data_IF_649977406169
#
_entry.id   IF_649977406169
#
_cell.length_a   1.000
_cell.length_b   1.000
_cell.length_c   1.000
_cell.angle_alpha   90.00
_cell.angle_beta   90.00
_cell.angle_gamma   90.00
#
_symmetry.space_group_name_H-M   'P 1'
#
loop_
_entity.id
_entity.type
_entity.pdbx_description
1 polymer ?
#
# COMPACT_ATOMS: atom_id res chain seq x y z
N UNK A 1 5.72 14.11 -30.28
CA UNK A 1 4.72 12.50 -29.62
C UNK A 1 5.08 11.54 -31.05
N UNK A 2 5.87 11.24 -30.47
CA UNK A 2 6.55 9.74 -30.94
C UNK A 2 6.30 8.61 -31.50
N UNK A 3 6.08 7.99 -32.15
CA UNK A 3 5.26 6.69 -32.64
C UNK A 3 5.98 5.69 -31.67
N UNK A 4 6.88 5.55 -30.64
CA UNK A 4 6.73 4.32 -29.92
C UNK A 4 5.77 4.84 -28.82
N UNK A 5 5.16 5.87 -28.27
CA UNK A 5 4.44 6.21 -26.86
C UNK A 5 2.99 6.01 -27.60
N UNK A 6 2.90 5.26 -28.80
CA UNK A 6 1.48 5.08 -29.36
C UNK A 6 1.12 3.56 -29.83
N UNK A 7 2.69 3.09 -30.00
CA UNK A 7 2.75 1.85 -30.05
C UNK A 7 2.74 1.00 -28.46
N UNK A 8 3.24 1.95 -27.57
CA UNK A 8 3.41 1.16 -26.15
C UNK A 8 1.74 1.85 -25.46
N UNK A 9 1.37 2.50 -25.98
CA UNK A 9 -0.37 2.63 -25.31
C UNK A 9 -0.99 2.14 -25.66
N UNK A 10 -1.01 1.28 -26.89
CA UNK A 10 -1.87 0.22 -27.28
C UNK A 10 -1.72 -1.41 -27.04
N UNK A 11 -0.26 -1.53 -26.08
CA UNK A 11 0.09 -2.28 -25.56
C UNK A 11 -0.85 -2.33 -24.08
N UNK A 12 -0.52 -1.00 -23.65
CA UNK A 12 -1.33 -0.95 -22.52
C UNK A 12 -2.62 -1.02 -22.51
N UNK A 13 -3.65 -0.63 -23.67
CA UNK A 13 -4.73 -0.71 -23.91
C UNK A 13 -4.85 -2.49 -24.00
N UNK A 14 -4.21 -2.97 -25.26
CA UNK A 14 -4.01 -4.48 -25.21
C UNK A 14 -4.26 -5.38 -24.01
N UNK A 15 -2.84 -4.65 -22.96
CA UNK A 15 -2.99 -5.89 -21.95
C UNK A 15 -4.22 -5.48 -20.80
N UNK A 16 -4.96 -4.46 -20.90
CA UNK A 16 -6.22 -3.89 -20.37
C UNK A 16 -7.05 -4.73 -20.93
N UNK A 17 -6.83 -4.81 -21.89
CA UNK A 17 -8.28 -5.15 -23.10
C UNK A 17 -7.89 -6.82 -23.13
N UNK A 18 -6.46 -7.25 -23.14
CA UNK A 18 -6.41 -8.76 -22.87
C UNK A 18 -6.62 -9.05 -21.45
N UNK A 19 -6.44 -8.50 -20.09
CA UNK A 19 -7.08 -9.00 -19.26
C UNK A 19 -8.55 -8.59 -19.16
N UNK A 20 -9.50 -8.14 -19.60
CA UNK A 20 -10.37 -7.65 -19.79
C UNK A 20 -10.96 -9.08 -20.81
N UNK A 21 -10.55 -8.82 -22.48
CA UNK A 21 -10.70 -10.42 -23.05
C UNK A 21 -10.14 -11.65 -22.47
N UNK A 22 -9.72 -11.77 -21.18
CA UNK A 22 -9.23 -12.99 -20.45
C UNK A 22 -10.32 -12.97 -19.98
N UNK A 23 -11.14 -12.37 -19.03
CA UNK A 23 -12.27 -12.35 -18.30
C UNK A 23 -13.62 -12.66 -19.17
N UNK A 24 -14.06 -12.42 -20.32
CA UNK A 24 -15.04 -12.55 -20.99
C UNK A 24 -15.20 -14.08 -21.14
N UNK A 25 -13.74 -14.69 -22.02
CA UNK A 25 -13.32 -15.95 -22.34
C UNK A 25 -13.79 -17.22 -21.22
N UNK A 26 -13.25 -16.65 -19.95
CA UNK A 26 -13.71 -17.52 -18.57
C UNK A 26 -15.33 -17.53 -18.06
N UNK A 27 -16.20 -16.28 -18.50
CA UNK A 27 -17.31 -16.33 -18.49
C UNK A 27 -18.41 -17.26 -18.65
N UNK A 28 -18.46 -17.75 -20.40
CA UNK A 28 -18.89 -18.51 -21.27
C UNK A 28 -19.21 -20.02 -20.41
N UNK A 29 -18.45 -20.70 -19.38
CA UNK A 29 -17.84 -22.07 -18.52
C UNK A 29 -18.81 -22.32 -17.58
N UNK A 30 -18.88 -21.06 -16.51
CA UNK A 30 -19.60 -21.05 -15.30
C UNK A 30 -20.53 -20.74 -15.36
N UNK A 31 -21.50 -22.19 -15.19
CA UNK A 31 -22.74 -22.19 -14.73
C UNK A 31 -23.21 -20.88 -13.71
N UNK A 32 -24.31 -20.48 -13.43
CA UNK A 32 -24.00 -19.02 -12.46
C UNK A 32 -25.06 -19.78 -11.17
N UNK A 33 -23.57 -19.93 -10.00
CA UNK A 33 -24.11 -20.52 -8.90
C UNK A 33 -23.93 -19.05 -8.31
N UNK A 34 -24.54 -19.25 -7.27
CA UNK A 34 -24.97 -18.65 -6.46
C UNK A 34 -23.90 -18.26 -5.86
N UNK A 35 -23.44 -16.93 -5.26
CA UNK A 35 -22.35 -16.28 -4.60
C UNK A 35 -22.83 -16.19 -3.24
N UNK A 36 -21.53 -16.75 -2.43
CA UNK A 36 -22.09 -17.21 -0.95
C UNK A 36 -21.07 -16.37 -0.17
N UNK A 37 -21.10 -15.53 0.78
CA UNK A 37 -20.23 -14.60 1.67
C UNK A 37 -20.15 -15.96 2.99
N UNK A 38 -18.88 -15.85 3.22
CA UNK A 38 -18.60 -16.18 4.34
C UNK A 38 -17.21 -15.85 4.84
N UNK A 39 -17.55 -15.60 6.58
CA UNK A 39 -16.12 -14.70 7.26
C UNK A 39 -14.87 -16.48 7.33
N UNK A 40 -13.31 -15.88 6.94
CA UNK A 40 -12.46 -16.74 7.11
C UNK A 40 -12.56 -17.38 8.21
N UNK A 41 -12.27 -18.50 7.88
CA UNK A 41 -12.09 -19.77 9.08
C UNK A 41 -10.21 -20.08 8.95
N UNK A 42 -10.10 -20.69 9.48
CA UNK A 42 -8.05 -21.62 9.48
C UNK A 42 -8.22 -22.19 8.25
N UNK A 43 -8.99 -22.96 8.13
CA UNK A 43 -9.16 -24.20 7.17
C UNK A 43 -8.86 -23.24 5.57
N UNK A 44 -9.82 -21.97 5.49
CA UNK A 44 -9.80 -21.83 4.18
C UNK A 44 -8.46 -20.96 4.00
N UNK A 45 -7.73 -20.19 5.04
CA UNK A 45 -6.75 -19.17 5.29
C UNK A 45 -6.00 -19.67 3.74
N UNK A 46 -5.26 -21.36 3.28
CA UNK A 46 -4.62 -21.31 2.56
C UNK A 46 -5.12 -21.32 1.40
N UNK A 47 -6.44 -21.35 0.70
CA UNK A 47 -7.29 -21.24 -0.27
C UNK A 47 -7.08 -19.52 -0.86
N UNK A 48 -7.64 -18.89 0.76
CA UNK A 48 -7.65 -17.39 0.57
C UNK A 48 -6.25 -16.71 -0.35
N UNK A 49 -5.16 -17.19 0.39
CA UNK A 49 -4.02 -16.04 0.07
C UNK A 49 -3.65 -17.09 -1.26
N UNK A 50 -4.01 -18.14 -1.89
CA UNK A 50 -3.63 -18.99 -3.20
C UNK A 50 -4.45 -17.96 -3.97
N UNK A 51 -5.60 -17.51 -4.01
CA UNK A 51 -6.88 -16.87 -4.58
C UNK A 51 -6.13 -15.40 -4.65
N UNK A 52 -5.83 -14.65 -4.11
CA UNK A 52 -4.80 -13.43 -3.18
C UNK A 52 -3.75 -13.45 -4.26
N UNK A 53 -3.05 -14.37 -4.52
CA UNK A 53 -1.87 -14.42 -5.23
C UNK A 53 -1.91 -14.62 -6.58
N UNK A 54 -3.27 -15.09 -7.17
CA UNK A 54 -3.41 -15.58 -8.43
C UNK A 54 -4.29 -14.64 -9.09
N UNK A 55 -5.56 -13.61 -8.42
CA UNK A 55 -6.19 -12.87 -8.74
C UNK A 55 -5.37 -11.28 -9.16
N UNK A 56 -6.23 -10.81 -10.30
CA UNK A 56 -5.41 -9.34 -11.41
C UNK A 56 -4.89 -8.73 -10.24
N UNK A 57 -6.09 -8.10 -8.83
CA UNK A 57 -6.10 -7.45 -8.42
C UNK A 57 -5.37 -7.62 -6.50
N UNK A 58 -5.20 -8.75 -7.11
CA UNK A 58 -4.24 -9.39 -5.65
C UNK A 58 -3.02 -8.69 -5.11
N UNK A 59 -2.73 -8.04 -3.65
CA UNK A 59 -1.96 -7.44 -3.19
C UNK A 59 -1.16 -8.13 -1.90
N UNK A 60 -0.06 -8.01 -1.44
CA UNK A 60 0.00 -8.62 -0.40
C UNK A 60 -0.33 -8.13 0.94
N UNK A 61 -1.36 -6.93 0.71
CA UNK A 61 -1.79 -6.20 2.01
C UNK A 61 -3.32 -6.78 1.83
N UNK A 62 -3.61 -8.27 1.02
CA UNK A 62 -5.36 -8.54 1.37
C UNK A 62 -4.71 -9.89 1.63
N UNK A 63 -3.40 -10.38 1.64
CA UNK A 63 -3.27 -11.74 2.48
C UNK A 63 -3.72 -12.39 4.06
N UNK A 64 -4.26 -12.98 4.02
CA UNK A 64 -4.63 -13.48 5.25
C UNK A 64 -3.84 -13.60 6.93
N UNK A 65 -2.81 -13.86 6.90
CA UNK A 65 -1.40 -13.04 7.80
C UNK A 65 -1.78 -11.79 8.30
N UNK A 66 -2.44 -10.89 7.74
CA UNK A 66 -2.48 -9.29 8.38
C UNK A 66 -3.46 -9.26 9.29
N UNK A 67 -4.48 -10.52 9.57
CA UNK A 67 -5.55 -10.81 10.52
C UNK A 67 -4.51 -11.03 12.03
N UNK A 68 -3.43 -11.50 12.05
CA UNK A 68 -2.21 -11.35 13.12
C UNK A 68 -1.60 -10.47 13.33
N UNK A 69 -1.30 -9.69 12.44
CA UNK A 69 -0.23 -8.74 12.20
C UNK A 69 -1.46 -7.57 13.38
N UNK A 70 -2.97 -7.10 12.72
CA UNK A 70 -3.61 -6.25 13.17
C UNK A 70 -3.86 -6.75 15.02
N UNK A 71 -4.44 -7.54 15.17
CA UNK A 71 -4.57 -8.62 16.10
C UNK A 71 -3.37 -8.08 17.13
N UNK A 72 -2.16 -8.37 17.01
CA UNK A 72 -0.94 -8.17 17.76
C UNK A 72 -0.77 -7.16 17.89
N UNK A 73 -1.17 -6.31 17.33
CA UNK A 73 -0.52 -5.21 17.31
C UNK A 73 -1.22 -3.55 18.09
N UNK A 74 -2.52 -3.84 17.54
CA UNK A 74 -3.27 -3.21 17.68
C UNK A 74 -4.71 -3.55 18.69
N UNK A 75 -4.99 -5.12 18.66
CA UNK A 75 -5.90 -5.50 19.71
C UNK A 75 -7.53 -5.64 18.95
N UNK A 76 -7.44 -5.23 17.29
CA UNK A 76 -8.15 -5.25 16.62
C UNK A 76 -9.46 -6.57 16.38
N UNK A 77 -10.52 -6.53 16.63
CA UNK A 77 -11.37 -7.21 16.06
C UNK A 77 -11.48 -7.55 14.17
N UNK A 78 -10.82 -8.54 13.64
CA UNK A 78 -10.57 -8.63 12.34
C UNK A 78 -12.19 -9.42 11.76
N UNK A 79 -13.00 -9.18 10.27
CA UNK A 79 -13.84 -9.66 10.23
C UNK A 79 -13.57 -9.72 8.09
N UNK A 80 -12.87 -10.88 7.94
CA UNK A 80 -11.97 -10.99 6.85
C UNK A 80 -13.29 -11.64 6.06
N UNK A 81 -13.72 -11.52 5.06
CA UNK A 81 -15.03 -11.93 4.02
C UNK A 81 -14.48 -12.37 3.20
N UNK A 82 -14.93 -13.72 2.72
CA UNK A 82 -14.61 -14.30 1.44
C UNK A 82 -16.06 -14.73 0.74
N UNK A 83 -15.68 -14.39 -0.46
CA UNK A 83 -16.68 -14.75 -1.65
C UNK A 83 -16.54 -16.06 -2.69
N UNK A 84 -17.46 -16.88 -2.42
CA UNK A 84 -17.72 -18.43 -3.33
C UNK A 84 -18.68 -18.22 -4.30
N UNK A 85 -17.98 -18.88 -5.31
CA UNK A 85 -18.99 -19.19 -6.22
C UNK A 85 -19.12 -20.69 -6.32
N UNK A 86 -19.95 -21.59 -6.09
CA UNK A 86 -19.40 -22.79 -5.74
C UNK A 86 -18.06 -23.34 -4.74
N UNK A 87 -17.62 -24.16 -5.00
CA UNK A 87 -15.82 -24.40 -4.09
C UNK A 87 -15.34 -23.29 -4.64
N UNK A 88 -15.01 -22.13 -5.57
CA UNK A 88 -14.25 -21.44 -5.73
C UNK A 88 -14.42 -20.16 -5.10
N UNK A 89 -13.22 -19.87 -4.54
CA UNK A 89 -12.96 -18.55 -4.21
C UNK A 89 -13.53 -17.15 -5.37
N UNK A 90 -14.22 -16.35 -5.26
CA UNK A 90 -14.02 -15.23 -6.33
C UNK A 90 -14.25 -14.09 -5.78
N UNK A 91 -13.90 -13.94 -4.79
CA UNK A 91 -13.50 -12.31 -4.24
C UNK A 91 -12.90 -12.57 -2.44
N UNK A 92 -12.47 -11.21 -1.88
CA UNK A 92 -11.89 -11.40 -0.38
C UNK A 92 -11.92 -10.05 -0.10
N UNK A 93 -12.24 -9.73 1.29
CA UNK A 93 -12.23 -8.02 1.78
C UNK A 93 -11.63 -8.65 2.96
N UNK A 94 -10.34 -7.70 3.55
CA UNK A 94 -10.01 -8.29 4.76
C UNK A 94 -10.49 -6.64 5.64
N UNK A 95 -11.12 -7.23 6.40
CA UNK A 95 -12.04 -6.06 7.80
C UNK A 95 -11.11 -6.03 8.82
N UNK A 96 -11.39 -4.83 9.43
CA UNK A 96 -11.02 -5.15 10.95
C UNK A 96 -11.76 -3.67 11.96
N UNK A 97 -12.37 -4.12 12.82
CA UNK A 97 -13.16 -3.03 13.85
C UNK A 97 -12.36 -1.79 14.39
N UNK A 98 -11.93 -0.37 13.90
CA UNK A 98 -11.79 0.51 15.07
C UNK A 98 -12.69 1.31 15.74
N UNK A 99 -12.29 0.84 17.09
CA UNK A 99 -13.61 1.70 18.17
C UNK A 99 -12.40 2.75 18.48
N UNK A 100 -12.66 3.57 18.31
CA UNK A 100 -12.07 5.19 18.30
C UNK A 100 -12.70 6.23 19.05
N UNK A 101 -12.74 6.76 20.28
CA UNK A 101 -13.09 7.87 20.50
C UNK A 101 -12.95 9.16 19.59
N UNK A 102 -11.16 8.97 18.78
CA UNK A 102 -11.40 10.35 18.61
C UNK A 102 -11.33 10.32 16.53
N UNK A 103 -11.76 9.12 16.25
CA UNK A 103 -11.63 9.00 14.76
C UNK A 103 -13.18 8.37 14.26
N UNK A 104 -13.76 7.74 15.84
CA UNK A 104 -15.00 7.11 15.60
C UNK A 104 -15.40 5.86 15.53
N UNK A 105 -16.40 5.07 15.01
CA UNK A 105 -16.04 4.01 15.25
C UNK A 105 -16.89 2.95 13.95
N UNK A 106 -15.58 2.40 13.41
CA UNK A 106 -15.79 1.83 11.77
C UNK A 106 -15.25 0.27 11.71
N UNK A 107 -15.57 -0.19 10.43
CA UNK A 107 -15.26 -0.85 9.64
C UNK A 107 -14.02 -0.80 8.49
N UNK A 108 -12.96 -1.28 8.54
CA UNK A 108 -12.55 -0.67 7.45
C UNK A 108 -11.29 -1.72 6.90
N UNK A 109 -10.48 -1.74 6.11
CA UNK A 109 -9.47 -2.60 5.49
C UNK A 109 -8.28 -2.14 5.80
N UNK A 110 -7.37 -3.09 5.42
CA UNK A 110 -5.98 -2.41 4.73
C UNK A 110 -6.22 -2.16 3.63
N UNK A 111 -5.05 -1.24 3.23
CA UNK A 111 -4.70 -0.24 2.02
C UNK A 111 -4.67 -1.49 0.99
N UNK A 112 -5.60 -0.91 -0.21
CA UNK A 112 -5.23 -2.34 -1.47
C UNK A 112 -6.95 -2.31 -1.17
N UNK A 113 -7.73 -2.36 0.05
CA UNK A 113 -9.48 -2.38 -0.20
C UNK A 113 -9.74 -3.75 -0.68
N UNK A 114 -10.32 -3.90 -1.29
CA UNK A 114 -11.42 -5.29 -1.77
C UNK A 114 -10.88 -5.70 -2.94
N UNK A 115 -10.66 -7.16 -2.91
CA UNK A 115 -10.34 -8.26 -4.23
C UNK A 115 -10.97 -9.04 -4.63
N UNK A 116 -12.02 -8.39 -6.20
CA UNK A 116 -12.57 -9.59 -6.52
C UNK A 116 -12.71 -9.61 -7.98
N UNK A 117 -13.21 -10.56 -8.74
CA UNK A 117 -13.05 -10.84 -9.92
C UNK A 117 -14.09 -9.98 -10.64
N UNK A 118 -15.24 -9.78 -9.78
CA UNK A 118 -15.98 -9.18 -10.83
C UNK A 118 -16.91 -8.28 -10.46
N UNK A 119 -17.96 -7.56 -10.51
CA UNK A 119 -18.52 -6.33 -9.98
C UNK A 119 -19.91 -6.89 -9.24
N UNK A 120 -20.34 -7.81 -9.61
CA UNK A 120 -21.04 -8.49 -8.97
C UNK A 120 -20.52 -9.03 -7.62
N UNK A 121 -19.58 -9.99 -7.41
CA UNK A 121 -18.52 -10.31 -6.35
C UNK A 121 -18.63 -8.90 -5.52
N UNK A 122 -17.70 -7.75 -6.25
CA UNK A 122 -17.76 -6.71 -5.40
C UNK A 122 -18.75 -6.32 -4.21
N UNK A 123 -19.96 -5.87 -5.28
CA UNK A 123 -21.45 -5.21 -4.85
C UNK A 123 -22.09 -6.08 -3.52
N UNK A 124 -21.41 -7.46 -3.36
CA UNK A 124 -21.79 -8.47 -2.43
C UNK A 124 -21.50 -8.59 -1.33
N UNK A 125 -19.85 -8.45 -1.50
CA UNK A 125 -18.91 -8.17 -0.44
C UNK A 125 -18.92 -7.06 0.13
N UNK A 126 -19.65 -5.69 -0.35
CA UNK A 126 -19.68 -4.49 0.07
C UNK A 126 -21.04 -4.67 0.70
N UNK A 127 -22.05 -4.82 0.18
CA UNK A 127 -23.17 -5.03 1.05
C UNK A 127 -23.09 -5.80 2.28
N UNK A 128 -22.61 -7.17 2.25
CA UNK A 128 -22.07 -7.51 3.40
C UNK A 128 -21.27 -7.21 4.43
N UNK A 129 -20.62 -6.40 4.06
CA UNK A 129 -19.99 -5.86 4.59
C UNK A 129 -20.32 -4.50 5.37
N UNK A 130 -21.65 -3.74 5.14
CA UNK A 130 -22.22 -3.17 5.74
C UNK A 130 -23.49 -3.68 6.51
N UNK A 131 -23.91 -4.62 6.32
CA UNK A 131 -24.29 -5.64 7.42
C UNK A 131 -23.54 -5.72 9.00
N UNK A 132 -22.59 -6.31 8.31
CA UNK A 132 -21.22 -6.64 9.56
C UNK A 132 -20.86 -5.28 10.49
N UNK A 133 -21.10 -4.13 9.58
CA UNK A 133 -20.57 -2.95 10.24
C UNK A 133 -21.87 -2.59 10.87
N UNK A 134 -23.58 -2.80 11.09
CA UNK A 134 -24.37 -2.20 11.13
C UNK A 134 -24.65 -3.33 12.63
N UNK A 135 -24.44 -5.00 12.64
CA UNK A 135 -24.48 -5.81 14.03
C UNK A 135 -23.32 -5.47 14.75
N UNK A 136 -21.84 -5.22 14.22
CA UNK A 136 -21.07 -4.61 15.60
C UNK A 136 -21.49 -3.37 15.81
N UNK A 137 -22.54 -2.53 15.25
CA UNK A 137 -23.03 -1.27 15.76
C UNK A 137 -21.76 -0.24 15.58
N UNK A 138 -21.13 -0.40 13.97
CA UNK A 138 -20.17 0.80 13.57
C UNK A 138 -21.05 1.78 12.65
N UNK A 139 -20.62 2.89 12.71
CA UNK A 139 -21.27 3.58 12.02
C UNK A 139 -21.00 3.74 10.34
N UNK A 140 -19.35 3.41 9.80
CA UNK A 140 -19.57 3.50 8.91
C UNK A 140 -18.14 2.26 8.31
N UNK A 141 -18.31 1.49 7.19
CA UNK A 141 -17.20 1.05 6.61
C UNK A 141 -16.15 2.07 5.46
N UNK A 142 -15.14 1.21 5.76
CA UNK A 142 -13.89 2.41 4.64
C UNK A 142 -12.95 1.35 4.14
N UNK A 143 -13.06 1.45 2.98
CA UNK A 143 -12.39 0.60 2.08
C UNK A 143 -10.99 2.02 1.65
N UNK A 144 -10.14 1.22 2.24
CA UNK A 144 -8.60 2.19 2.06
C UNK A 144 -8.26 1.70 0.58
N UNK A 145 -7.52 2.66 -0.20
CA UNK A 145 -6.81 2.65 -1.24
C UNK A 145 -6.83 1.46 -2.67
N UNK A 146 -8.30 1.16 -2.63
CA UNK A 146 -8.92 0.45 -3.37
C UNK A 146 -8.27 0.57 -4.81
N UNK A 147 -7.51 -0.62 -5.75
CA UNK A 147 -7.32 -0.31 -7.13
C UNK A 147 -8.53 -0.20 -8.18
N UNK A 148 -9.51 -0.37 -7.67
CA UNK A 148 -10.72 -0.49 -8.85
C UNK A 148 -11.85 0.34 -8.16
N UNK A 149 -12.39 0.76 -8.86
CA UNK A 149 -13.63 1.87 -8.22
C UNK A 149 -14.73 0.67 -8.54
N UNK A 150 -15.14 0.54 -7.38
CA UNK A 150 -16.49 -0.55 -7.44
C UNK A 150 -17.73 0.44 -7.71
N UNK A 151 -19.04 -0.44 -7.58
CA UNK A 151 -20.38 0.60 -7.71
C UNK A 151 -20.41 1.84 -6.87
N UNK A 152 -21.08 2.57 -7.50
CA UNK A 152 -21.71 3.90 -7.91
C UNK A 152 -22.23 4.42 -6.11
N UNK A 153 -22.49 3.38 -4.85
CA UNK A 153 -23.75 3.53 -4.05
C UNK A 153 -22.20 4.32 -3.09
N UNK A 154 -20.98 4.20 -2.84
CA UNK A 154 -20.25 4.54 -2.16
C UNK A 154 -19.65 5.73 -2.32
N UNK A 155 -19.46 6.49 -1.42
CA UNK A 155 -18.83 7.43 -1.67
C UNK A 155 -17.62 7.45 -2.19
N UNK A 156 -16.80 8.13 -3.17
CA UNK A 156 -15.77 7.88 -3.23
C UNK A 156 -14.86 9.27 -3.24
N UNK A 157 -13.53 8.48 -3.08
CA UNK A 157 -12.50 10.14 -3.10
C UNK A 157 -11.07 9.11 -4.02
N UNK A 158 -10.49 9.81 -4.49
CA UNK A 158 -8.91 9.84 -5.42
C UNK A 158 -8.31 10.77 -5.33
N UNK A 159 -7.22 11.34 -3.98
CA UNK A 159 -6.31 11.92 -4.01
C UNK A 159 -5.22 11.40 -3.87
N UNK A 160 -4.77 9.90 -4.38
CA UNK A 160 -3.33 9.42 -4.11
C UNK A 160 -3.35 8.77 -5.42
N UNK A 161 -2.18 8.24 -5.79
CA UNK A 161 -1.97 7.45 -6.92
C UNK A 161 -0.80 6.83 -6.51
N UNK A 162 -1.00 5.41 -6.93
CA UNK A 162 0.57 4.30 -7.10
C UNK A 162 0.80 4.30 -8.13
N UNK A 163 2.22 4.36 -7.94
CA UNK A 163 3.41 4.05 -9.17
C UNK A 163 3.97 2.81 -9.39
N UNK A 164 3.64 1.82 -10.62
CA UNK A 164 4.09 1.05 -10.86
C UNK A 164 5.24 1.05 -12.16
N UNK A 165 6.19 0.26 -12.27
CA UNK A 165 7.52 0.11 -12.97
C UNK A 165 7.79 -0.99 -13.84
N UNK A 166 8.09 -1.35 -14.24
CA UNK A 166 8.20 -2.75 -15.35
C UNK A 166 9.37 -2.61 -15.36
N UNK A 167 10.11 -3.73 -14.67
CA UNK A 167 11.55 -3.68 -14.87
C UNK A 167 12.11 -4.49 -15.95
N UNK A 168 13.22 -4.59 -16.49
CA UNK A 168 13.79 -5.37 -18.05
C UNK A 168 14.36 -6.68 -17.08
N UNK A 169 14.52 -7.44 -17.64
CA UNK A 169 15.38 -8.86 -16.83
C UNK A 169 16.60 -8.27 -15.93
N UNK A 170 17.38 -7.23 -17.29
CA UNK A 170 19.30 -6.99 -16.59
C UNK A 170 19.42 -5.78 -16.33
N UNK A 171 20.18 -5.18 -15.07
CA UNK A 171 19.90 -4.24 -14.63
C UNK A 171 20.68 -2.99 -15.75
N UNK A 172 21.80 -3.54 -16.78
CA UNK A 172 22.21 -2.36 -17.54
C UNK A 172 21.17 -1.98 -18.44
N UNK A 173 20.15 -2.91 -18.87
CA UNK A 173 18.94 -2.53 -19.67
C UNK A 173 17.91 -1.45 -18.88
N UNK A 174 18.06 -1.33 -17.63
CA UNK A 174 17.34 -0.57 -17.08
C UNK A 174 18.32 0.63 -17.35
N UNK A 175 19.48 0.70 -16.62
CA UNK A 175 20.16 1.67 -16.59
C UNK A 175 20.44 2.48 -17.87
N UNK A 176 19.88 1.95 -18.83
CA UNK A 176 20.36 2.41 -20.56
C UNK A 176 18.92 3.28 -20.74
N UNK A 177 17.65 2.74 -20.12
CA UNK A 177 16.46 3.54 -20.58
C UNK A 177 16.44 4.58 -19.50
N UNK A 178 17.50 4.55 -18.64
CA UNK A 178 16.74 5.77 -17.78
C UNK A 178 17.41 7.55 -18.26
N UNK A 179 16.55 8.42 -17.87
CA UNK A 179 16.58 9.64 -18.29
C UNK A 179 18.50 9.97 -17.82
N UNK A 180 18.94 10.83 -18.55
CA UNK A 180 19.99 10.94 -18.70
C UNK A 180 20.69 12.20 -16.78
N UNK A 181 19.45 12.49 -16.69
CA UNK A 181 19.39 13.36 -15.17
C UNK A 181 19.50 12.18 -14.11
N UNK A 182 18.76 11.24 -14.22
CA UNK A 182 18.55 10.46 -13.25
C UNK A 182 20.02 9.55 -13.11
N UNK A 183 20.23 8.89 -14.14
CA UNK A 183 21.38 8.51 -14.50
C UNK A 183 22.89 9.68 -13.33
N UNK A 184 22.97 10.72 -13.78
CA UNK A 184 23.68 11.75 -13.09
C UNK A 184 23.48 11.51 -11.75
N UNK A 185 21.98 12.12 -11.15
CA UNK A 185 22.07 12.11 -10.00
C UNK A 185 22.26 10.31 -8.79
N UNK A 186 22.37 9.37 -9.73
CA UNK A 186 22.67 8.42 -9.19
C UNK A 186 24.51 8.60 -8.82
N UNK A 187 24.79 9.21 -10.08
CA UNK A 187 26.27 8.78 -9.80
C UNK A 187 26.63 10.17 -8.96
N UNK A 188 26.09 11.12 -8.21
CA UNK A 188 26.36 12.12 -7.35
C UNK A 188 26.09 11.25 -6.19
N UNK A 189 25.09 10.51 -6.00
CA UNK A 189 24.92 10.22 -4.46
C UNK A 189 26.21 8.91 -4.13
N UNK A 190 26.93 8.28 -5.23
CA UNK A 190 27.60 7.40 -5.13
C UNK A 190 29.04 8.47 -4.88
N UNK A 191 29.23 9.31 -5.72
CA UNK A 191 30.45 10.50 -5.22
C UNK A 191 30.49 10.84 -3.90
N UNK A 192 29.38 11.50 -3.43
CA UNK A 192 28.76 11.37 -2.14
C UNK A 192 29.42 10.40 -0.94
N UNK A 193 29.79 9.83 -1.36
CA UNK A 193 30.26 8.92 -0.19
C UNK A 193 28.52 7.72 0.69
N UNK A 194 27.72 7.95 -0.47
CA UNK A 194 26.46 7.16 0.00
C UNK A 194 26.72 5.76 -0.23
N UNK A 195 26.30 5.03 0.75
CA UNK A 195 26.47 3.17 0.87
C UNK A 195 25.20 2.88 0.95
N UNK A 196 24.67 1.85 0.14
CA UNK A 196 23.50 1.39 -0.13
C UNK A 196 23.54 -0.30 0.90
N UNK A 197 22.46 -0.88 1.23
CA UNK A 197 22.50 -1.68 1.89
C UNK A 197 21.30 -2.70 2.08
N UNK A 198 20.77 -4.05 1.28
CA UNK A 198 19.52 -4.68 1.48
C UNK A 198 19.48 -5.43 2.04
N UNK A 199 18.81 -6.08 3.09
CA UNK A 199 18.75 -7.15 4.01
C UNK A 199 17.35 -7.98 3.90
N UNK A 200 17.20 -9.29 3.93
CA UNK A 200 15.90 -10.20 4.59
C UNK A 200 15.76 -10.48 5.47
N UNK A 201 17.03 -10.56 6.12
CA UNK A 201 17.13 -11.13 7.74
C UNK A 201 15.96 -10.23 8.63
N UNK A 202 15.87 -9.17 8.27
CA UNK A 202 15.56 -8.15 9.39
C UNK A 202 16.25 -7.65 10.18
N UNK A 203 17.71 -7.63 10.45
CA UNK A 203 19.03 -6.77 10.72
C UNK A 203 18.41 -5.76 10.36
N UNK A 204 18.74 -5.10 9.55
CA UNK A 204 18.60 -3.55 9.35
C UNK A 204 17.07 -3.01 9.86
N UNK A 205 16.08 -3.73 10.39
CA UNK A 205 15.21 -3.27 11.12
C UNK A 205 15.07 -2.17 12.24
N UNK A 206 15.73 -1.91 13.08
CA UNK A 206 16.12 -1.23 14.15
C UNK A 206 16.68 0.18 13.43
N UNK A 207 17.83 0.07 12.72
CA UNK A 207 18.07 1.18 12.02
C UNK A 207 17.41 1.93 11.01
N UNK A 208 16.07 1.09 10.45
CA UNK A 208 15.07 1.51 9.37
C UNK A 208 13.92 2.22 9.96
N UNK A 209 14.25 1.72 11.40
CA UNK A 209 12.90 2.13 12.41
C UNK A 209 12.91 3.36 12.78
N UNK A 210 14.43 3.70 12.91
CA UNK A 210 15.32 5.24 13.77
C UNK A 210 14.80 6.11 12.61
N UNK A 211 15.44 5.88 11.39
CA UNK A 211 14.98 6.68 10.32
C UNK A 211 14.12 7.03 10.24
N UNK A 212 12.96 6.14 9.90
CA UNK A 212 11.59 6.31 9.78
C UNK A 212 10.86 7.17 10.69
N UNK A 213 11.00 6.97 11.54
CA UNK A 213 10.36 7.71 13.45
C UNK A 213 11.10 9.19 12.82
N UNK A 214 12.14 9.32 12.56
CA UNK A 214 12.85 10.82 12.41
C UNK A 214 12.30 11.49 11.29
N UNK A 215 11.77 10.74 10.11
CA UNK A 215 11.17 11.27 9.14
C UNK A 215 9.51 11.66 9.53
N UNK A 216 9.20 10.69 9.95
CA UNK A 216 7.73 11.20 10.52
C UNK A 216 7.42 12.01 11.57
N UNK A 217 8.29 12.66 12.47
CA UNK A 217 8.80 13.30 13.25
C UNK A 217 8.81 14.49 12.32
N UNK A 218 9.62 15.07 11.23
CA UNK A 218 9.75 15.97 10.92
C UNK A 218 8.50 16.82 10.14
N UNK A 219 8.01 15.25 9.27
CA UNK A 219 6.91 15.62 8.52
C UNK A 219 5.49 15.92 9.16
N UNK A 220 5.38 15.75 10.66
CA UNK A 220 4.66 16.09 11.90
C UNK A 220 3.31 14.86 11.87
N UNK A 221 3.94 13.67 11.25
CA UNK A 221 3.29 12.49 11.38
C UNK A 221 3.64 11.32 12.56
N UNK A 222 2.32 10.85 13.17
CA UNK A 222 2.71 9.98 14.35
C UNK A 222 3.54 8.73 13.57
N UNK A 223 4.07 8.27 13.95
CA UNK A 223 5.11 6.82 13.78
C UNK A 223 4.06 5.96 13.98
N UNK A 224 4.18 4.54 13.53
CA UNK A 224 3.27 3.20 14.28
C UNK A 224 4.89 2.74 15.75
N UNK A 225 4.26 1.61 15.91
CA UNK A 225 4.71 1.49 17.05
C UNK A 225 6.11 0.50 16.09
N UNK A 226 7.58 0.24 16.88
CA UNK A 226 8.28 -0.90 15.86
C UNK A 226 7.58 -2.26 15.77
N UNK A 227 7.08 -3.01 17.10
CA UNK A 227 5.82 -3.99 17.14
C UNK A 227 5.24 -4.05 15.90
N UNK A 228 4.67 -3.00 14.78
CA UNK A 228 4.05 -3.40 14.10
C UNK A 228 4.54 -3.75 12.70
N UNK A 229 6.05 -3.41 12.75
CA UNK A 229 7.12 -3.99 11.35
C UNK A 229 7.78 -4.85 12.12
N UNK A 230 7.86 -5.29 13.31
CA UNK A 230 8.20 -6.57 13.38
C UNK A 230 7.37 -8.03 13.95
N UNK A 231 5.98 -7.74 13.76
CA UNK A 231 5.01 -8.00 13.87
C UNK A 231 4.68 -8.53 11.69
N UNK A 232 5.39 -7.80 11.27
CA UNK A 232 4.85 -7.57 9.66
C UNK A 232 5.86 -9.11 9.39
N UNK A 233 7.26 -8.88 9.96
CA UNK A 233 8.42 -9.57 9.50
C UNK A 233 7.94 -11.10 10.09
N UNK A 234 7.64 -11.13 11.10
CA UNK A 234 6.72 -12.36 11.70
C UNK A 234 6.16 -13.26 10.66
N UNK A 235 4.78 -12.18 10.56
CA UNK A 235 3.99 -12.56 9.37
C UNK A 235 4.41 -12.80 7.79
N UNK A 236 5.40 -12.38 7.63
CA UNK A 236 6.07 -12.72 5.90
C UNK A 236 7.01 -13.32 5.62
N UNK A 237 7.96 -14.67 6.01
CA UNK A 237 8.67 -14.65 6.47
C UNK A 237 9.10 -15.14 4.82
N UNK A 238 10.58 -14.67 4.26
CA UNK A 238 11.15 -14.63 3.40
C UNK A 238 10.14 -13.93 1.66
N UNK A 239 9.23 -12.74 2.65
CA UNK A 239 8.32 -11.96 1.68
C UNK A 239 8.53 -10.52 2.16
N UNK A 240 9.91 -10.40 2.33
CA UNK A 240 10.13 -9.01 3.00
C UNK A 240 11.10 -8.75 2.78
N UNK A 241 11.67 -6.87 2.27
CA UNK A 241 13.18 -6.38 2.40
C UNK A 241 13.20 -5.23 2.59
N UNK A 242 14.52 -5.14 3.23
CA UNK A 242 14.82 -3.56 4.00
C UNK A 242 15.86 -2.81 3.13
N UNK A 243 15.80 -2.18 2.43
CA UNK A 243 17.11 -1.25 1.89
C UNK A 243 17.47 -0.24 2.93
N UNK A 244 18.30 0.29 2.76
CA UNK A 244 18.83 1.75 3.54
C UNK A 244 19.68 2.31 2.90
N UNK A 245 20.20 3.41 2.93
CA UNK A 245 21.59 4.14 2.25
C UNK A 245 21.93 4.90 3.43
N UNK A 246 23.37 4.61 3.42
CA UNK A 246 23.57 5.24 4.95
C UNK A 246 25.23 6.54 4.38
N UNK A 247 25.07 7.77 5.18
CA UNK A 247 26.19 8.42 4.74
C UNK A 247 26.62 8.55 5.96
N UNK A 248 28.54 8.08 6.12
CA UNK A 248 28.91 7.67 7.31
C UNK A 248 28.24 6.35 7.90
N UNK A 249 27.87 6.05 9.61
CA UNK A 249 27.33 5.70 10.02
C UNK A 249 25.63 6.05 10.38
N UNK A 250 24.81 7.13 9.80
CA UNK A 250 23.48 7.62 9.39
C UNK A 250 22.68 7.36 8.51
N UNK A 251 21.51 6.64 9.07
CA UNK A 251 20.75 6.18 7.99
C UNK A 251 20.05 7.53 6.96
N UNK A 252 20.39 8.10 5.79
CA UNK A 252 20.30 8.97 4.98
C UNK A 252 18.42 9.07 4.54
N UNK A 253 18.66 7.37 3.99
CA UNK A 253 17.15 6.79 3.17
C UNK A 253 17.00 5.56 3.46
N UNK A 254 15.57 5.04 3.56
CA UNK A 254 15.52 4.33 3.49
C UNK A 254 14.29 3.24 3.19
N UNK A 255 13.45 1.93 2.85
CA UNK A 255 12.67 1.52 2.54
C UNK A 255 12.25 -0.05 2.90
N UNK A 256 10.87 -0.23 3.96
CA UNK A 256 10.58 -1.36 3.52
C UNK A 256 9.73 -1.88 2.50
N UNK A 257 10.04 -3.20 2.45
CA UNK A 257 8.72 -4.01 0.86
C UNK A 257 8.63 -5.09 1.34
N UNK A 258 7.25 -5.41 0.63
CA UNK A 258 7.13 -6.52 0.71
C UNK A 258 6.96 -7.20 -0.69
N UNK A 259 7.20 -8.55 -1.10
CA UNK A 259 7.28 -9.38 -1.78
C UNK A 259 6.25 -10.15 -2.44
N UNK A 260 5.64 -10.21 -3.40
CA UNK A 260 4.68 -10.93 -3.72
C UNK A 260 4.76 -11.33 -5.14
N UNK A 261 4.95 -12.54 -5.34
CA UNK A 261 4.82 -13.23 -6.99
C UNK A 261 5.76 -12.61 -7.75
N UNK A 262 5.63 -11.80 -8.64
CA UNK A 262 6.36 -11.42 -9.67
C UNK A 262 7.15 -9.34 -9.54
N UNK A 263 6.38 -9.49 -8.07
CA UNK A 263 6.31 -7.87 -8.08
C UNK A 263 6.81 -7.42 -6.51
N UNK A 264 7.57 -6.90 -6.14
CA UNK A 264 8.16 -6.10 -5.29
C UNK A 264 7.22 -4.75 -4.74
N UNK A 265 6.61 -4.47 -3.84
CA UNK A 265 5.60 -3.61 -3.25
C UNK A 265 6.55 -3.01 -2.34
N UNK A 266 6.53 -1.48 -2.34
CA UNK A 266 7.04 -0.15 -1.88
C UNK A 266 5.83 0.07 -0.65
N UNK A 267 6.23 -0.63 0.91
CA UNK A 267 5.38 -0.43 1.79
C UNK A 267 5.97 0.93 2.42
N UNK A 268 6.85 1.24 3.14
CA UNK A 268 7.42 2.14 3.71
C UNK A 268 8.79 2.72 3.43
N UNK A 269 8.86 4.03 3.31
CA UNK A 269 10.20 4.29 2.89
C UNK A 269 10.40 6.02 2.68
N UNK A 270 11.20 6.67 3.08
CA UNK A 270 11.39 8.01 3.56
C UNK A 270 13.14 8.47 3.07
N UNK A 271 13.43 9.68 2.90
CA UNK A 271 14.69 10.16 2.66
C UNK A 271 14.76 11.28 3.74
N UNK A 272 15.50 11.47 4.19
CA UNK A 272 15.60 12.14 5.14
C UNK A 272 16.26 13.81 4.91
N UNK A 273 15.28 14.78 5.12
CA UNK A 273 15.33 16.26 4.19
C UNK A 273 16.92 16.90 4.32
N UNK A 274 17.67 16.50 5.36
CA UNK A 274 18.94 16.70 5.53
C UNK A 274 19.96 16.30 4.55
N UNK A 275 19.87 14.79 4.14
CA UNK A 275 20.19 14.07 3.22
C UNK A 275 19.98 14.48 1.79
N UNK A 276 18.86 14.87 1.70
CA UNK A 276 18.18 14.88 -0.05
C UNK A 276 19.28 15.72 -0.49
N UNK A 277 19.93 16.70 -0.78
CA UNK A 277 21.45 17.62 -1.37
C UNK A 277 22.38 16.59 -1.79
N UNK A 278 22.76 15.54 -1.08
CA UNK A 278 23.32 14.45 -1.03
C UNK A 278 22.78 12.82 -2.35
N UNK A 279 21.13 13.33 -2.35
CA UNK A 279 20.86 12.33 -3.51
C UNK A 279 20.32 10.89 -2.79
N UNK A 280 20.27 10.99 -1.72
CA UNK A 280 20.14 9.41 -0.82
C UNK A 280 18.43 9.01 -1.40
N UNK A 281 17.43 9.89 -1.81
CA UNK A 281 16.45 9.62 -2.70
C UNK A 281 17.05 8.64 -4.00
N UNK A 282 17.63 9.34 -4.48
CA UNK A 282 18.02 8.80 -5.99
C UNK A 282 18.73 7.63 -5.90
N UNK A 283 19.85 7.12 -4.72
CA UNK A 283 20.74 5.96 -4.60
C UNK A 283 19.33 4.65 -4.04
N UNK A 284 19.01 5.37 -3.31
CA UNK A 284 18.26 4.43 -2.71
C UNK A 284 17.08 3.86 -3.48
N UNK A 285 16.23 4.30 -4.79
CA UNK A 285 15.18 3.98 -5.52
C UNK A 285 16.40 3.29 -6.23
N UNK A 286 17.44 3.43 -7.07
CA UNK A 286 17.87 2.64 -7.66
C UNK A 286 18.44 1.32 -6.92
N UNK A 287 18.91 1.43 -5.86
CA UNK A 287 19.27 0.16 -5.40
C UNK A 287 17.96 -0.70 -5.28
N UNK A 288 17.02 -0.45 -4.98
CA UNK A 288 15.51 -1.00 -4.48
C UNK A 288 15.42 -1.82 -6.10
N UNK A 289 15.75 -1.11 -7.58
CA UNK A 289 15.22 -1.21 -9.08
C UNK A 289 16.25 -2.61 -8.91
N UNK A 290 17.80 -2.10 -8.84
CA UNK A 290 18.61 -3.35 -8.97
C UNK A 290 18.45 -4.26 -8.06
N UNK A 291 18.17 -4.40 -7.23
CA UNK A 291 18.00 -5.78 -5.93
C UNK A 291 16.42 -6.07 -6.79
N UNK A 292 15.56 -5.93 -7.42
CA UNK A 292 14.32 -6.08 -7.72
C UNK A 292 14.56 -7.13 -8.90
N UNK A 293 15.51 -6.77 -9.81
CA UNK A 293 16.35 -7.53 -10.79
C UNK A 293 16.86 -8.55 -10.74
N UNK A 294 17.87 -8.35 -9.99
CA UNK A 294 18.46 -8.98 -9.50
C UNK A 294 18.06 -10.78 -8.39
N UNK A 295 16.92 -10.66 -8.08
CA UNK A 295 15.91 -11.52 -7.55
C UNK A 295 14.70 -11.83 -8.39
N UNK A 296 14.68 -11.34 -9.38
CA UNK A 296 13.87 -11.87 -10.67
C UNK A 296 12.51 -11.04 -10.59
N UNK A 297 12.18 -9.59 -9.94
CA UNK A 297 11.00 -9.32 -10.16
C UNK A 297 10.91 -8.91 -11.41
N UNK A 298 9.75 -9.00 -12.24
CA UNK A 298 9.02 -7.78 -13.25
C UNK A 298 8.82 -6.85 -12.86
N UNK A 299 8.17 -6.11 -11.43
CA UNK A 299 7.52 -4.88 -11.58
C UNK A 299 7.76 -4.59 -9.84
N UNK A 300 8.14 -3.25 -9.99
CA UNK A 300 8.37 -2.90 -9.04
C UNK A 300 6.95 -1.63 -8.94
N UNK A 301 6.49 -2.05 -7.73
CA UNK A 301 5.22 -0.88 -6.90
C UNK A 301 5.73 -0.13 -6.12
N UNK A 302 5.90 1.61 -6.58
CA UNK A 302 6.57 2.19 -5.89
C UNK A 302 5.34 2.55 -4.69
N UNK A 303 4.64 2.24 -4.08
CA UNK A 303 3.89 2.80 -3.41
C UNK A 303 2.76 4.04 -3.74
N UNK A 304 1.92 4.30 -3.01
CA UNK A 304 1.00 5.40 -3.16
C UNK A 304 1.68 6.69 -2.69
N UNK A 305 0.83 7.92 -3.66
CA UNK A 305 1.77 9.22 -3.06
C UNK A 305 0.36 10.18 -3.17
N UNK A 306 0.68 11.17 -2.59
CA UNK A 306 -0.65 12.21 -3.07
C UNK A 306 -0.85 13.03 -4.44
N UNK A 307 -1.83 12.81 -4.99
CA UNK A 307 -1.02 13.32 -6.32
C UNK A 307 -0.73 14.83 -6.39
N UNK A 308 0.21 14.82 -7.71
CA UNK A 308 0.42 15.79 -7.72
C UNK A 308 1.28 16.68 -6.87
N UNK A 309 2.03 15.47 -5.67
CA UNK A 309 3.13 16.05 -5.05
C UNK A 309 4.39 16.08 -5.17
N UNK A 310 5.81 16.50 -4.65
CA UNK A 310 6.94 16.12 -4.92
C UNK A 310 7.40 14.36 -5.09
N UNK A 311 6.77 13.78 -4.06
CA UNK A 311 6.93 12.66 -3.96
C UNK A 311 6.36 12.02 -5.28
N UNK A 312 5.29 12.39 -5.69
CA UNK A 312 4.64 11.74 -6.97
C UNK A 312 5.19 11.82 -8.18
N UNK A 313 5.42 13.39 -8.59
CA UNK A 313 6.90 13.90 -9.62
C UNK A 313 7.95 12.63 -9.46
N UNK A 314 8.65 12.73 -8.41
CA UNK A 314 10.07 12.05 -7.78
C UNK A 314 9.61 10.65 -8.62
N UNK A 315 8.83 10.10 -8.23
CA UNK A 315 7.98 8.52 -8.75
C UNK A 315 8.08 8.46 -10.54
N UNK A 316 7.32 9.53 -10.76
CA UNK A 316 7.34 9.76 -12.40
C UNK A 316 8.41 9.71 -13.68
N UNK A 317 9.53 10.51 -12.39
CA UNK A 317 10.34 10.12 -13.41
C UNK A 317 12.04 9.10 -13.71
N UNK A 318 11.00 8.22 -12.98
CA UNK A 318 11.83 6.73 -13.22
C UNK A 318 10.83 6.25 -14.36
N UNK A 319 10.45 6.43 -14.98
CA UNK A 319 9.54 5.95 -16.07
C UNK A 319 8.45 4.90 -15.88
N UNK A 320 7.92 5.03 -14.28
CA UNK A 320 6.89 4.07 -13.90
C UNK A 320 5.25 4.90 -14.51
N UNK A 321 4.41 4.12 -14.66
CA UNK A 321 2.98 4.18 -14.77
C UNK A 321 2.05 4.37 -13.20
N UNK A 322 1.31 5.89 -13.25
CA UNK A 322 0.79 6.19 -12.12
C UNK A 322 -0.85 5.84 -12.44
N UNK A 323 -1.74 5.04 -11.54
CA UNK A 323 -3.19 4.91 -11.17
C UNK A 323 -3.78 5.15 -10.25
N UNK A 324 -4.87 5.83 -9.97
CA UNK A 324 -5.22 6.36 -8.91
C UNK A 324 -6.04 5.32 -8.05
N UNK A 325 -5.69 5.89 -6.68
CA UNK A 325 -6.11 5.05 -5.76
C UNK A 325 -7.45 5.29 -4.91
N UNK A 326 -8.41 4.58 -4.86
CA UNK A 326 -9.51 5.12 -4.07
C UNK A 326 -10.24 4.84 -2.77
N UNK A 327 -10.88 6.18 -2.35
CA UNK A 327 -11.32 5.36 -0.79
C UNK A 327 -12.62 5.49 -0.98
N UNK A 328 -13.30 4.32 -0.66
CA UNK A 328 -14.34 4.40 -0.48
C UNK A 328 -15.05 4.28 1.09
N UNK A 329 -16.49 4.83 0.50
CA UNK A 329 -17.01 4.91 2.53
C UNK A 329 -18.54 4.79 2.60
N UNK A 330 -19.19 4.31 3.15
CA UNK A 330 -20.49 3.98 3.59
C UNK A 330 -20.80 4.38 4.88
N UNK A 331 -22.25 4.97 5.08
CA UNK A 331 -22.31 5.79 6.28
C UNK A 331 -23.87 5.18 6.67
N UNK A 332 -24.26 4.87 7.67
CA UNK A 332 -25.11 4.38 8.29
C UNK A 332 -26.48 5.26 8.28
N UNK A 333 -26.52 6.46 8.06
CA UNK A 333 -27.55 7.34 8.14
C UNK A 333 -27.50 7.95 6.37
N UNK A 334 -26.82 7.76 5.70
CA UNK A 334 -27.22 7.99 4.16
C UNK A 334 -26.82 9.52 3.65
N UNK A 335 -25.73 10.17 4.66
CA UNK A 335 -25.37 11.55 4.50
C UNK A 335 -24.16 11.11 3.05
N UNK A 336 -24.06 11.23 2.20
CA UNK A 336 -23.57 10.83 1.00
C UNK A 336 -22.41 12.50 0.19
N UNK A 337 -22.54 12.97 1.57
CA UNK A 337 -21.79 13.99 1.56
C UNK A 337 -20.75 14.37 2.51
N UNK A 338 -20.42 13.98 3.33
CA UNK A 338 -19.99 14.71 4.20
C UNK A 338 -18.06 14.26 4.09
N UNK A 339 -17.05 14.66 3.71
CA UNK A 339 -15.90 14.44 3.35
C UNK A 339 -15.50 13.24 3.83
N UNK A 340 -14.62 12.44 3.22
CA UNK A 340 -13.64 11.00 4.02
C UNK A 340 -13.39 11.71 5.66
N UNK A 341 -13.45 10.35 6.16
CA UNK A 341 -12.88 10.98 7.71
C UNK A 341 -11.19 10.86 7.73
N UNK A 342 -10.64 10.94 6.54
CA UNK A 342 -9.42 11.24 6.00
C UNK A 342 -9.24 12.37 5.89
N UNK A 343 -9.99 12.93 4.80
CA UNK A 343 -9.69 14.03 4.43
C UNK A 343 -10.84 15.05 5.65
N UNK A 344 -11.98 14.84 6.14
CA UNK A 344 -12.16 15.19 7.14
C UNK A 344 -10.93 15.84 8.29
N UNK A 345 -9.85 14.64 8.91
CA UNK A 345 -8.95 15.10 9.30
C UNK A 345 -8.15 15.53 8.70
N UNK A 346 -7.73 15.56 7.92
CA UNK A 346 -6.97 16.64 6.98
C UNK A 346 -7.25 18.24 6.70
N UNK A 347 -8.61 18.21 6.58
CA UNK A 347 -9.65 19.70 6.36
C UNK A 347 -9.51 20.47 8.08
N UNK A 348 -9.35 19.21 8.77
CA UNK A 348 -10.10 20.02 10.65
C UNK A 348 -8.51 20.67 10.72
N UNK A 349 -8.10 22.11 11.24
CA UNK A 349 -8.13 23.33 11.58
C UNK A 349 -6.93 22.39 12.57
N UNK A 350 -8.01 21.37 13.49
CA UNK A 350 -6.98 21.05 14.67
C UNK A 350 -6.07 19.91 13.88
N UNK A 351 -6.64 19.20 13.24
CA UNK A 351 -5.39 17.95 12.32
C UNK A 351 -4.05 19.32 12.02
N UNK A 352 -4.50 20.12 11.29
CA UNK A 352 -3.27 21.14 11.07
C UNK A 352 -2.67 21.91 11.97
N UNK A 353 -3.46 21.94 13.01
CA UNK A 353 -2.41 22.65 13.92
C UNK A 353 -1.49 21.42 14.52
N UNK A 354 -2.08 20.10 14.72
CA UNK A 354 -1.23 19.08 15.16
C UNK A 354 -0.01 18.63 14.40
N UNK A 355 -0.15 18.75 12.88
CA UNK A 355 0.85 18.47 11.99
C UNK A 355 1.59 19.88 12.19
N UNK A 356 1.98 20.88 12.69
CA UNK A 356 2.68 22.15 12.60
C UNK A 356 3.02 21.74 13.90
N UNK A 357 2.90 21.45 15.04
CA UNK A 357 3.04 21.30 16.59
C UNK A 357 4.02 20.06 16.34
N UNK A 358 3.03 18.99 16.08
CA UNK A 358 4.31 17.89 16.43
C UNK A 358 5.72 17.31 15.83
N UNK A 359 6.19 18.17 15.03
CA UNK A 359 7.79 18.61 14.60
C UNK A 359 8.14 19.40 15.97
N UNK A 360 7.56 20.11 16.57
CA UNK A 360 7.98 20.83 17.72
C UNK A 360 8.10 20.51 19.24
N UNK A 361 7.59 19.28 19.09
CA UNK A 361 7.83 18.47 20.60
C UNK A 361 9.22 17.16 20.70
N UNK A 362 9.63 17.12 21.74
CA UNK A 362 10.85 17.05 21.79
C UNK A 362 10.35 15.06 21.01
N UNK A 363 11.23 14.52 20.36
CA UNK A 363 11.45 13.65 19.55
C UNK A 363 11.26 12.34 20.64
N UNK A 364 11.94 12.20 21.83
CA UNK A 364 11.20 10.72 22.63
C UNK A 364 10.00 11.29 23.01
N UNK A 365 9.10 12.37 22.44
CA UNK A 365 7.89 12.43 23.51
C UNK A 365 6.69 11.84 22.19
N UNK A 366 7.37 12.22 20.79
CA UNK A 366 6.87 11.62 19.83
C UNK A 366 6.80 10.35 19.61
N UNK A 367 7.89 9.56 19.55
CA UNK A 367 7.96 8.34 19.37
C UNK A 367 7.44 7.03 20.55
N UNK A 368 6.96 7.86 22.02
CA UNK A 368 6.51 7.48 22.69
C UNK A 368 4.81 7.53 21.92
N UNK A 369 4.89 8.33 22.10
CA UNK A 369 2.91 9.29 22.02
C UNK A 369 2.06 8.89 20.35
N UNK A 370 3.42 8.44 19.23
CA UNK A 370 2.98 8.04 18.40
C UNK A 370 2.28 6.93 17.78
N UNK A 371 2.93 5.35 18.67
CA UNK A 371 2.16 4.47 18.57
C UNK A 371 0.80 4.36 18.95
N UNK A 372 0.40 4.94 20.11
CA UNK A 372 -0.80 5.32 20.79
C UNK A 372 -1.31 5.82 19.70
N UNK A 373 -1.19 6.83 19.07
CA UNK A 373 -1.97 8.05 17.89
C UNK A 373 -2.22 7.05 17.03
N UNK A 374 -1.79 5.98 16.68
CA UNK A 374 -1.84 5.03 15.57
C UNK A 374 -2.72 4.35 15.26
N UNK A 375 -3.28 3.98 16.93
CA UNK A 375 -4.00 3.00 16.79
C UNK A 375 -5.56 3.51 16.48
N UNK A 376 -5.74 4.68 16.99
CA UNK A 376 -6.75 5.71 16.30
C UNK A 376 -6.93 6.30 14.65
N UNK A 377 -5.90 6.20 14.35
CA UNK A 377 -5.82 6.50 12.65
C UNK A 377 -5.01 5.13 12.08
N UNK A 378 -4.79 3.90 11.99
CA UNK A 378 -4.00 3.19 11.76
C UNK A 378 -4.23 2.94 9.82
N UNK A 379 -2.90 2.84 9.17
CA UNK A 379 -2.65 3.46 7.43
C UNK A 379 -2.66 4.98 7.27
N UNK A 380 -3.12 5.80 8.48
CA UNK A 380 -2.89 7.54 7.84
C UNK A 380 -1.67 8.10 7.50
#
# INVERSE_FOLDING_TARGET
MTRNNIAMRNKIEANVESIAHSYTRTQDSMTRSEIVIRELDQDYSSAWDEFVRNAPGGLPLHLSRWQQVMKKTYGYSTRYLMAQRGNEICGVLPLFAVRSRLTGKRLMTTPGGLCALDEETAIQLLEHAEQVALDLRLKSVVIQDSRQLWPQEWQSESDHVFWLLTLPEEEEALWSQLDSNIRRQVRKARKNQLRAEVDRSGALLPAFYDMFSRFTHQVGTPVFGYEFLANVIEAFPGGYNIALVWHDDVVAAGYFQLEMGDTMYGMWGAALPEFLRLRSAYLSLWEIMSDAINHGFTYLDMGRSPAGSNASKFKGQWGGQSAPVYQLTWRENGQNGAATVTNQVKSDQRFQLFTQVWPKLPYSLTTRLGPRLRWHIPFA
#
